data_IF_092909359808
#
_entry.id   IF_092909359808
#
_cell.length_a   1.000
_cell.length_b   1.000
_cell.length_c   1.000
_cell.angle_alpha   90.00
_cell.angle_beta   90.00
_cell.angle_gamma   90.00
#
_symmetry.space_group_name_H-M   'P 1'
#
loop_
_entity.id
_entity.type
_entity.pdbx_description
1 polymer ?
#
# COMPACT_ATOMS: atom_id res chain seq x y z
N UNK A 1 -24.17 16.97 14.28
CA UNK A 1 -23.44 15.54 13.80
C UNK A 1 -22.27 16.40 14.09
N UNK A 2 -21.17 15.80 14.47
CA UNK A 2 -20.01 16.26 15.13
C UNK A 2 -19.01 14.84 14.08
N UNK A 3 -18.92 14.76 13.34
CA UNK A 3 -17.80 13.74 12.68
C UNK A 3 -16.16 14.68 12.21
N UNK A 4 -15.57 14.80 13.23
CA UNK A 4 -14.11 15.15 12.75
C UNK A 4 -13.67 14.65 12.59
N UNK A 5 -13.04 14.24 11.02
CA UNK A 5 -12.09 13.58 10.61
C UNK A 5 -10.87 13.98 10.71
N UNK A 6 -10.45 12.92 11.49
CA UNK A 6 -8.96 13.11 11.83
C UNK A 6 -7.64 12.80 10.64
N UNK A 7 -7.22 14.40 10.38
CA UNK A 7 -6.28 14.30 9.09
C UNK A 7 -4.92 13.50 10.19
N UNK A 8 -4.52 12.25 10.67
CA UNK A 8 -3.94 11.72 11.56
C UNK A 8 -2.88 11.49 10.41
N UNK A 9 -2.02 12.34 10.27
CA UNK A 9 -0.13 12.21 10.41
C UNK A 9 0.13 11.11 11.43
N UNK A 10 -0.38 9.64 10.99
CA UNK A 10 -0.13 8.69 12.66
C UNK A 10 0.97 8.72 12.80
N UNK A 11 2.02 8.52 13.64
CA UNK A 11 3.12 8.65 13.91
C UNK A 11 3.65 7.15 13.66
N UNK A 12 4.50 7.12 13.29
CA UNK A 12 5.29 5.60 12.74
C UNK A 12 4.90 4.39 13.64
N UNK A 13 4.82 4.68 15.04
CA UNK A 13 4.65 3.57 15.96
C UNK A 13 3.39 3.16 16.06
N UNK A 14 2.04 4.13 15.64
CA UNK A 14 0.48 3.88 16.27
C UNK A 14 0.09 3.15 14.82
N UNK A 15 0.21 3.13 14.18
CA UNK A 15 -0.57 2.37 12.75
C UNK A 15 -0.65 1.30 13.18
N UNK A 16 -1.94 0.29 12.95
CA UNK A 16 -2.72 -0.88 12.76
C UNK A 16 -2.64 -1.61 11.47
N UNK A 17 -2.30 -2.90 11.68
CA UNK A 17 -1.96 -3.41 9.94
C UNK A 17 -3.39 -3.16 9.45
N UNK A 18 -4.55 -3.12 9.50
CA UNK A 18 -5.62 -2.88 8.98
C UNK A 18 -5.87 -1.56 8.44
N UNK A 19 -5.13 -0.17 9.09
CA UNK A 19 -5.19 0.75 8.62
C UNK A 19 -3.95 1.25 7.75
N UNK A 20 -3.50 0.66 7.70
CA UNK A 20 -1.70 0.12 6.53
C UNK A 20 -2.18 -0.27 5.29
N UNK A 21 -2.65 -1.18 4.99
CA UNK A 21 -3.18 -2.27 4.13
C UNK A 21 -4.96 -1.32 3.38
N UNK A 22 -5.55 -0.26 4.19
CA UNK A 22 -6.44 0.09 3.53
C UNK A 22 -6.00 1.68 3.06
N UNK A 23 -4.60 1.98 3.83
CA UNK A 23 -4.16 3.01 2.79
C UNK A 23 -3.17 2.60 1.81
N UNK A 24 -2.44 1.60 1.68
CA UNK A 24 -1.66 0.88 0.59
C UNK A 24 -2.89 0.85 -0.57
N UNK A 25 -3.62 -0.19 -0.38
CA UNK A 25 -5.20 -0.01 -1.07
C UNK A 25 -5.62 1.12 -1.70
N UNK A 26 -6.06 2.17 -1.09
CA UNK A 26 -6.38 3.71 -1.59
C UNK A 26 -4.96 4.04 -2.51
N UNK A 27 -3.45 3.95 -1.85
CA UNK A 27 -2.91 4.39 -3.06
C UNK A 27 -2.49 3.99 -4.45
N UNK A 28 -2.88 2.24 -3.96
CA UNK A 28 -2.84 1.47 -5.55
C UNK A 28 -4.05 1.84 -6.44
N UNK A 29 -5.20 2.24 -5.46
CA UNK A 29 -6.50 2.60 -6.50
C UNK A 29 -6.15 3.88 -6.96
N UNK A 30 -5.55 4.99 -5.92
CA UNK A 30 -5.56 6.28 -6.81
C UNK A 30 -4.50 6.63 -8.36
N UNK A 31 -3.18 5.51 -8.26
CA UNK A 31 -2.30 5.43 -8.91
C UNK A 31 -2.55 4.95 -9.87
N UNK A 32 -3.52 3.34 -10.24
CA UNK A 32 -3.99 2.87 -10.94
C UNK A 32 -4.80 3.33 -12.55
N UNK A 33 -4.07 3.14 -13.74
CA UNK A 33 -4.98 3.92 -14.49
C UNK A 33 -6.19 3.62 -14.87
N UNK A 34 -6.99 2.42 -14.31
CA UNK A 34 -8.36 1.64 -14.13
C UNK A 34 -9.10 2.66 -12.72
N UNK A 35 -8.58 3.21 -11.81
CA UNK A 35 -9.63 3.61 -10.67
C UNK A 35 -10.07 2.98 -10.05
N UNK A 36 -10.23 1.54 -10.79
CA UNK A 36 -11.54 0.81 -10.33
C UNK A 36 -11.60 0.46 -8.68
N UNK A 37 -11.96 1.07 -8.03
CA UNK A 37 -12.63 0.98 -6.37
C UNK A 37 -13.26 0.07 -5.79
N UNK A 38 -14.01 -1.33 -7.08
CA UNK A 38 -14.54 -2.13 -6.71
C UNK A 38 -13.28 -3.37 -6.56
N UNK A 39 -12.16 -3.17 -7.20
CA UNK A 39 -10.65 -4.50 -7.39
C UNK A 39 -11.01 -4.64 -5.91
N UNK A 40 -11.04 -6.14 -5.96
CA UNK A 40 -10.48 -6.55 -4.55
C UNK A 40 -9.01 -6.98 -4.44
N UNK A 41 -8.72 -7.50 -3.24
CA UNK A 41 -6.92 -7.62 -2.54
C UNK A 41 -6.80 -8.73 -3.94
N UNK A 42 -7.27 -9.99 -4.66
CA UNK A 42 -6.88 -10.45 -5.48
C UNK A 42 -6.51 -9.79 -7.00
N UNK A 43 -6.97 -8.78 -7.10
CA UNK A 43 -7.14 -7.94 -8.41
C UNK A 43 -5.80 -7.70 -8.76
N UNK A 44 -5.34 -8.12 -10.19
CA UNK A 44 -4.08 -7.52 -10.40
C UNK A 44 -3.56 -6.47 -11.21
N UNK A 45 -2.45 -5.97 -10.87
CA UNK A 45 -1.70 -4.71 -10.83
C UNK A 45 -2.09 -4.41 -12.43
N UNK A 46 -1.59 -5.38 -13.36
CA UNK A 46 -1.23 -4.99 -14.57
C UNK A 46 -2.84 -5.30 -15.48
N UNK A 47 -2.96 -6.68 -15.54
CA UNK A 47 -3.88 -7.21 -15.82
C UNK A 47 -5.83 -6.27 -15.62
N UNK A 48 -6.02 -6.35 -14.43
CA UNK A 48 -7.21 -5.26 -14.07
C UNK A 48 -7.09 -4.47 -13.41
N UNK A 49 -6.05 -3.55 -12.82
CA UNK A 49 -6.25 -2.65 -12.85
C UNK A 49 -5.23 -1.47 -13.75
N UNK A 50 -4.77 -2.30 -15.21
CA UNK A 50 -4.02 -1.34 -16.17
C UNK A 50 -2.96 -0.83 -15.86
N UNK A 51 -1.77 -1.37 -15.07
CA UNK A 51 -0.81 -0.86 -14.81
C UNK A 51 0.17 -1.00 -16.00
N UNK A 52 0.94 -0.21 -15.65
CA UNK A 52 2.24 0.13 -17.13
C UNK A 52 3.20 -0.12 -16.11
N UNK A 53 4.65 -0.32 -16.66
CA UNK A 53 6.14 0.11 -16.07
C UNK A 53 6.36 1.08 -15.47
N UNK A 54 5.85 2.08 -16.37
CA UNK A 54 6.13 3.84 -15.36
C UNK A 54 4.80 3.68 -14.48
N UNK A 55 3.92 3.50 -14.25
CA UNK A 55 2.88 3.67 -13.23
C UNK A 55 3.19 2.45 -12.01
N UNK A 56 3.62 1.31 -12.51
CA UNK A 56 4.60 0.74 -10.83
C UNK A 56 6.14 0.94 -10.52
N UNK A 57 6.90 1.73 -11.09
CA UNK A 57 7.91 2.67 -10.99
C UNK A 57 7.42 3.87 -10.18
N UNK A 58 6.12 4.75 -10.15
CA UNK A 58 5.35 5.71 -9.44
C UNK A 58 4.78 5.15 -8.15
N UNK A 59 4.29 4.03 -8.50
CA UNK A 59 3.62 2.88 -6.82
C UNK A 59 5.12 2.98 -6.18
N UNK A 60 5.67 2.40 -6.71
CA UNK A 60 7.21 2.07 -5.67
C UNK A 60 7.73 3.35 -5.31
N UNK A 61 8.15 4.40 -6.10
CA UNK A 61 8.36 5.62 -4.93
C UNK A 61 7.26 6.13 -4.13
N UNK A 62 5.83 6.30 -4.77
CA UNK A 62 4.86 6.73 -3.39
C UNK A 62 5.26 5.57 -2.03
N UNK A 63 4.96 4.51 -2.32
CA UNK A 63 5.03 3.39 -1.31
C UNK A 63 6.48 3.83 -0.24
N UNK A 64 7.65 3.88 -0.80
CA UNK A 64 8.57 3.98 -0.54
C UNK A 64 8.89 5.10 0.22
N UNK A 65 8.07 6.79 -0.12
CA UNK A 65 8.13 7.62 0.14
C UNK A 65 7.32 8.52 1.63
N UNK A 66 6.03 7.58 1.54
CA UNK A 66 4.60 7.33 2.36
C UNK A 66 5.05 6.96 3.47
N UNK A 67 5.36 5.42 3.49
CA UNK A 67 6.30 4.69 4.67
C UNK A 67 7.48 4.44 5.16
N UNK A 68 8.26 5.25 4.42
CA UNK A 68 9.96 5.60 4.94
C UNK A 68 10.41 4.07 4.45
N UNK A 69 10.01 3.25 3.17
CA UNK A 69 10.19 2.29 3.12
C UNK A 69 11.78 2.03 2.35
N UNK A 70 12.55 0.98 2.29
CA UNK A 70 13.24 0.92 1.46
C UNK A 70 13.29 0.68 0.53
N UNK A 71 14.16 0.40 -1.20
CA UNK A 71 13.99 0.66 -2.60
C UNK A 71 13.05 -0.81 -2.56
N UNK A 72 12.55 -0.93 -3.17
CA UNK A 72 12.00 -2.19 -3.46
C UNK A 72 13.08 -3.09 -4.42
N UNK A 73 13.11 -4.19 -4.04
CA UNK A 73 14.57 -4.95 -4.82
C UNK A 73 13.99 -5.70 -6.15
N UNK A 74 14.45 -5.68 -7.02
CA UNK A 74 13.63 -6.55 -8.37
C UNK A 74 13.09 -7.95 -8.01
N UNK A 75 13.59 -8.73 -6.99
CA UNK A 75 13.09 -9.95 -7.06
C UNK A 75 11.77 -10.00 -6.17
N UNK A 76 11.97 -9.07 -5.39
CA UNK A 76 10.67 -8.57 -4.75
C UNK A 76 9.44 -8.23 -5.75
N UNK A 77 9.83 -6.93 -6.45
CA UNK A 77 8.99 -6.28 -7.52
C UNK A 77 8.28 -7.34 -8.21
N UNK A 78 8.70 -8.31 -8.45
CA UNK A 78 8.56 -9.57 -9.32
C UNK A 78 7.29 -10.11 -8.95
N UNK A 79 7.45 -10.53 -6.82
CA UNK A 79 6.39 -10.79 -6.67
C UNK A 79 5.24 -10.22 -6.60
N UNK A 80 4.99 -8.93 -6.54
CA UNK A 80 4.44 -8.01 -5.91
C UNK A 80 3.59 -7.66 -7.30
N UNK A 81 2.36 -9.15 -7.46
CA UNK A 81 1.42 -8.87 -8.85
C UNK A 81 -0.31 -8.60 -8.54
N UNK A 82 -0.84 -8.43 -6.89
CA UNK A 82 -2.03 -8.05 -6.58
C UNK A 82 -1.81 -7.41 -5.52
N UNK A 83 -2.93 -6.79 -5.76
CA UNK A 83 -3.44 -5.58 -4.28
C UNK A 83 -2.71 -6.21 -2.93
N UNK A 84 -3.41 -7.26 -2.97
CA UNK A 84 -2.58 -7.80 -1.70
C UNK A 84 -1.37 -8.30 -1.46
N UNK A 85 -0.77 -8.84 -2.56
CA UNK A 85 0.70 -8.70 -2.24
C UNK A 85 1.50 -7.37 -2.09
N UNK A 86 1.05 -6.06 -2.62
CA UNK A 86 1.39 -4.58 -2.36
C UNK A 86 1.23 -4.43 -0.85
N UNK A 87 0.14 -5.01 -0.44
CA UNK A 87 -0.39 -4.87 0.83
C UNK A 87 0.73 -5.48 1.40
N UNK A 88 0.67 -6.70 1.78
CA UNK A 88 1.55 -7.80 2.33
C UNK A 88 3.24 -7.37 2.49
N UNK A 89 3.65 -6.76 1.72
CA UNK A 89 4.80 -5.93 1.21
C UNK A 89 5.01 -5.22 1.88
N UNK A 90 3.98 -4.09 2.34
CA UNK A 90 4.06 -2.72 3.15
C UNK A 90 4.11 -3.27 4.56
N UNK A 91 3.35 -4.30 5.51
CA UNK A 91 3.01 -4.61 6.50
C UNK A 91 4.24 -5.78 6.70
N UNK A 92 4.82 -6.32 6.02
CA UNK A 92 5.73 -6.96 6.69
C UNK A 92 6.69 -6.24 6.74
N UNK A 93 6.91 -4.88 5.78
CA UNK A 93 8.38 -4.17 5.98
C UNK A 93 8.26 -3.51 7.80
N UNK A 94 7.24 -2.77 7.88
CA UNK A 94 6.89 -2.09 8.62
C UNK A 94 6.67 -2.83 10.27
N UNK A 95 5.99 -4.26 10.03
CA UNK A 95 6.46 -5.00 11.05
C UNK A 95 7.91 -5.72 11.76
N UNK A 96 8.62 -5.91 10.86
CA UNK A 96 9.98 -6.07 10.57
C UNK A 96 10.60 -4.78 11.59
N UNK A 97 10.09 -3.28 11.41
CA UNK A 97 10.55 -2.66 11.95
C UNK A 97 10.10 -2.02 13.25
N UNK A 98 8.89 -2.94 13.48
CA UNK A 98 8.36 -2.88 14.99
C UNK A 98 7.19 -1.56 14.48
N UNK A 99 7.03 -0.70 13.60
CA UNK A 99 6.31 -0.06 13.45
C UNK A 99 4.61 -0.09 13.28
N UNK A 100 3.84 -1.50 13.38
CA UNK A 100 3.06 -1.79 13.54
C UNK A 100 2.17 -2.63 15.14
N UNK A 101 1.10 -1.92 15.45
CA UNK A 101 0.85 -2.29 16.68
C UNK A 101 -0.24 -3.31 16.32
N UNK A 102 -0.42 -4.27 17.34
CA UNK A 102 -1.28 -5.70 16.79
C UNK A 102 -2.59 -4.76 16.89
N UNK A 103 -3.61 -5.83 16.29
CA UNK A 103 -4.85 -4.87 16.02
C UNK A 103 -5.62 -5.56 17.42
N UNK A 104 -6.00 -4.86 18.27
CA UNK A 104 -6.94 -5.00 19.41
C UNK A 104 -7.89 -6.36 19.63
#
# INVERSE_FOLDING_TARGET
>A
MTESVQAGTTAPGDRTEAGVRELVRSIVIELSPGRDESAGPDAGLIETLGYNSLALIELAFTLEDEFDLAPIEEATARQITTISRVEDHVVNELAGRGELVADP
#
